data_IF_716018992493
#
_entry.id   IF_716018992493
#
_cell.length_a   1.000
_cell.length_b   1.000
_cell.length_c   1.000
_cell.angle_alpha   90.00
_cell.angle_beta   90.00
_cell.angle_gamma   90.00
#
_symmetry.space_group_name_H-M   'P 1'
#
loop_
_entity.id
_entity.type
_entity.pdbx_description
1 polymer ?
#
# COMPACT_ATOMS: atom_id res chain seq x y z
N UNK A 1 11.79 0.70 -32.32
CA UNK A 1 10.89 1.52 -32.37
C UNK A 1 11.47 2.90 -33.33
N UNK A 2 10.60 3.52 -34.38
CA UNK A 2 10.59 4.44 -35.47
C UNK A 2 11.54 5.49 -35.09
N UNK A 3 12.91 6.27 -35.63
CA UNK A 3 13.44 7.35 -35.24
C UNK A 3 12.52 8.09 -35.44
N UNK A 4 11.48 8.42 -36.35
CA UNK A 4 10.51 9.01 -36.52
C UNK A 4 9.57 10.16 -35.38
N UNK A 5 9.40 8.73 -34.56
CA UNK A 5 8.78 9.12 -33.03
C UNK A 5 9.44 9.95 -32.33
N UNK A 6 10.98 9.70 -32.02
CA UNK A 6 12.15 10.75 -31.54
C UNK A 6 11.67 12.11 -32.12
N UNK A 7 12.09 11.71 -33.41
CA UNK A 7 12.17 13.71 -34.29
C UNK A 7 11.10 14.37 -33.63
N UNK A 8 9.61 13.38 -34.56
CA UNK A 8 8.27 14.31 -33.99
C UNK A 8 8.42 14.55 -32.40
N UNK A 9 8.75 13.66 -31.27
CA UNK A 9 8.71 14.36 -29.81
C UNK A 9 9.57 15.52 -29.71
N UNK A 10 11.06 15.51 -30.39
CA UNK A 10 11.53 16.43 -30.14
C UNK A 10 11.42 18.00 -30.58
N UNK A 11 10.21 17.70 -32.31
CA UNK A 11 9.92 19.22 -32.84
C UNK A 11 8.26 19.68 -32.18
N UNK A 12 7.79 18.65 -31.18
CA UNK A 12 6.63 19.30 -30.55
C UNK A 12 7.02 20.16 -29.10
N UNK A 13 8.15 19.36 -28.55
CA UNK A 13 8.98 20.20 -27.94
C UNK A 13 9.01 21.84 -27.82
N UNK A 14 9.89 21.81 -29.28
CA UNK A 14 10.32 23.06 -29.00
C UNK A 14 9.17 23.92 -29.63
N UNK A 15 8.36 23.23 -30.12
CA UNK A 15 7.03 24.40 -30.62
C UNK A 15 6.05 24.30 -29.36
N UNK A 16 6.41 24.40 -28.28
CA UNK A 16 5.87 24.48 -27.15
C UNK A 16 5.91 24.93 -25.60
N UNK A 17 5.45 24.99 -24.57
CA UNK A 17 6.16 25.53 -23.39
C UNK A 17 7.34 24.53 -22.59
N UNK A 18 7.30 23.24 -23.27
CA UNK A 18 8.28 22.19 -22.74
C UNK A 18 9.40 22.78 -23.65
N UNK A 19 9.78 23.48 -24.49
CA UNK A 19 11.27 23.64 -25.22
C UNK A 19 12.38 23.94 -24.19
N UNK A 20 12.30 24.40 -22.89
CA UNK A 20 13.07 24.52 -22.27
C UNK A 20 13.48 23.19 -20.96
N UNK A 21 13.00 22.10 -21.53
CA UNK A 21 12.63 20.51 -20.82
C UNK A 21 13.54 19.71 -21.49
N UNK A 22 13.98 19.95 -23.16
CA UNK A 22 14.69 19.25 -23.39
C UNK A 22 15.72 19.97 -24.22
N UNK A 23 16.63 19.18 -25.25
CA UNK A 23 17.95 19.51 -25.93
C UNK A 23 16.87 20.17 -27.13
N UNK A 24 17.10 21.16 -27.57
CA UNK A 24 17.27 21.91 -28.92
C UNK A 24 17.82 20.66 -30.18
N UNK A 25 16.70 20.65 -31.11
CA UNK A 25 16.97 19.30 -32.49
C UNK A 25 17.51 20.49 -33.15
N UNK A 26 18.73 19.93 -34.00
CA UNK A 26 19.03 20.70 -34.98
C UNK A 26 18.34 19.79 -36.78
N UNK A 27 17.30 18.86 -36.67
CA UNK A 27 17.37 17.80 -37.61
C UNK A 27 18.18 16.89 -37.23
N UNK A 28 17.84 15.94 -38.61
CA UNK A 28 17.76 14.90 -38.45
C UNK A 28 18.41 13.67 -39.71
N UNK A 29 19.34 12.97 -39.75
CA UNK A 29 19.95 12.41 -41.05
C UNK A 29 20.27 11.37 -41.39
N UNK A 30 20.02 10.29 -42.36
CA UNK A 30 20.26 9.04 -42.29
C UNK A 30 22.35 9.20 -42.35
N UNK A 31 22.62 8.61 -42.00
CA UNK A 31 24.21 8.27 -41.99
C UNK A 31 24.59 7.56 -43.78
N UNK A 32 24.92 7.97 -44.14
CA UNK A 32 25.83 7.36 -45.91
C UNK A 32 26.91 6.45 -44.76
N UNK A 33 27.43 6.33 -43.54
CA UNK A 33 28.63 6.05 -43.63
C UNK A 33 28.55 4.50 -42.37
N UNK A 34 27.09 3.80 -42.37
CA UNK A 34 26.94 3.27 -41.69
C UNK A 34 27.30 1.99 -42.24
N UNK A 35 28.38 1.03 -41.85
CA UNK A 35 29.44 -0.21 -42.62
C UNK A 35 28.19 -1.19 -42.65
N UNK A 36 27.21 -1.50 -42.14
CA UNK A 36 26.68 -2.83 -41.51
C UNK A 36 25.02 -3.28 -42.24
N UNK A 37 24.53 -2.72 -42.94
CA UNK A 37 23.41 -3.07 -43.73
C UNK A 37 22.25 -2.82 -43.68
N UNK A 38 22.29 -1.90 -42.46
CA UNK A 38 21.02 -1.40 -42.00
C UNK A 38 21.13 0.59 -41.52
N UNK A 39 20.13 1.21 -42.19
CA UNK A 39 19.99 2.36 -42.19
C UNK A 39 20.68 2.77 -40.89
N UNK A 40 21.23 3.55 -40.64
CA UNK A 40 21.87 4.37 -39.04
C UNK A 40 21.30 5.82 -39.19
N UNK A 41 20.58 5.96 -38.52
CA UNK A 41 20.07 7.61 -38.44
C UNK A 41 20.86 8.18 -37.38
N UNK A 42 20.74 9.84 -37.30
CA UNK A 42 21.83 10.96 -36.71
C UNK A 42 20.53 11.51 -35.82
N UNK A 43 20.53 12.18 -34.80
CA UNK A 43 19.70 13.39 -35.07
C UNK A 43 20.62 14.18 -34.27
N UNK A 44 20.96 15.89 -34.39
CA UNK A 44 21.59 16.60 -33.89
C UNK A 44 20.91 17.33 -33.03
N UNK A 45 21.71 16.95 -31.68
CA UNK A 45 20.72 18.04 -30.42
C UNK A 45 21.95 19.07 -30.25
N UNK A 46 21.13 20.20 -29.34
CA UNK A 46 21.92 20.85 -28.40
C UNK A 46 22.98 20.23 -27.68
N UNK A 47 24.37 20.89 -27.44
CA UNK A 47 24.96 20.69 -26.28
C UNK A 47 24.60 21.07 -25.09
N UNK A 48 24.26 20.69 -23.98
CA UNK A 48 23.72 20.50 -22.62
C UNK A 48 25.36 20.45 -22.25
N UNK A 49 25.63 21.52 -21.03
CA UNK A 49 26.63 21.71 -20.04
C UNK A 49 26.07 21.10 -19.12
N UNK A 50 26.74 19.89 -19.02
CA UNK A 50 26.04 19.62 -16.81
C UNK A 50 26.35 18.30 -16.86
N UNK A 51 26.13 18.04 -15.44
CA UNK A 51 25.99 16.28 -15.59
C UNK A 51 24.74 15.76 -15.33
N UNK A 52 24.81 14.25 -15.59
CA UNK A 52 23.76 13.46 -15.65
C UNK A 52 23.12 13.23 -14.31
N UNK A 53 22.45 13.02 -13.52
CA UNK A 53 21.61 12.96 -12.49
C UNK A 53 22.11 11.60 -11.95
N UNK A 54 22.46 10.09 -12.55
CA UNK A 54 23.08 8.79 -12.13
C UNK A 54 24.49 9.81 -11.53
N UNK A 55 25.70 10.78 -11.88
CA UNK A 55 26.65 10.61 -11.63
C UNK A 55 26.76 11.74 -10.49
N UNK A 56 25.27 12.52 -10.47
CA UNK A 56 25.22 13.39 -9.04
C UNK A 56 24.10 12.91 -7.67
N UNK A 57 23.52 11.87 -8.24
CA UNK A 57 22.33 11.73 -7.24
C UNK A 57 23.04 10.99 -5.82
N UNK A 58 24.01 10.09 -5.89
CA UNK A 58 24.50 9.83 -4.89
C UNK A 58 25.31 10.75 -3.84
N UNK A 59 25.46 11.53 -3.95
CA UNK A 59 25.85 13.15 -3.59
C UNK A 59 25.55 13.83 -2.80
N UNK A 60 23.84 13.90 -3.86
CA UNK A 60 23.41 14.81 -3.34
C UNK A 60 23.02 14.85 -1.58
N UNK A 61 22.11 16.03 -0.85
CA UNK A 61 21.22 15.55 0.05
C UNK A 61 19.93 15.79 -0.06
N UNK A 62 19.12 15.13 1.18
CA UNK A 62 17.18 15.15 0.88
C UNK A 62 16.60 16.10 0.27
N UNK A 63 17.28 17.47 0.60
CA UNK A 63 16.48 18.96 0.50
C UNK A 63 17.29 19.18 -1.44
N UNK A 64 18.40 19.11 -1.85
CA UNK A 64 18.55 19.02 -3.24
C UNK A 64 17.70 17.51 -3.84
N UNK A 65 17.97 16.77 -3.57
CA UNK A 65 16.92 15.44 -4.11
C UNK A 65 15.32 16.26 -4.61
N UNK A 66 14.53 16.29 -3.53
CA UNK A 66 13.68 17.39 -3.38
C UNK A 66 13.32 18.42 -4.39
N UNK A 67 14.23 18.94 -4.77
CA UNK A 67 13.95 20.33 -5.48
C UNK A 67 14.53 20.13 -6.55
N UNK A 68 15.06 19.37 -6.97
CA UNK A 68 15.32 18.35 -8.27
C UNK A 68 14.02 17.26 -8.85
N UNK A 69 13.36 17.15 -7.79
CA UNK A 69 12.64 15.86 -8.11
C UNK A 69 11.14 16.79 -8.97
N UNK A 70 11.36 18.14 -8.22
CA UNK A 70 9.87 19.40 -8.47
C UNK A 70 10.17 19.86 -9.38
N UNK A 71 11.68 19.95 -10.09
CA UNK A 71 12.31 20.75 -11.34
C UNK A 71 11.55 19.82 -12.53
N UNK A 72 11.90 18.12 -12.53
CA UNK A 72 11.47 17.19 -13.19
C UNK A 72 9.97 16.90 -13.31
N UNK A 73 9.25 16.90 -12.29
CA UNK A 73 8.03 16.58 -12.25
C UNK A 73 7.38 17.84 -13.17
N UNK A 74 7.92 19.00 -12.49
CA UNK A 74 7.56 19.89 -13.65
C UNK A 74 7.31 20.29 -15.00
N UNK A 75 8.50 19.96 -15.47
CA UNK A 75 8.87 19.58 -16.19
C UNK A 75 8.38 18.37 -17.41
N UNK A 76 7.86 16.66 -16.59
CA UNK A 76 7.26 15.69 -17.17
C UNK A 76 5.75 16.36 -17.46
N UNK A 77 5.38 17.35 -16.38
CA UNK A 77 3.90 17.60 -16.67
C UNK A 77 3.65 19.11 -18.12
N UNK A 78 4.93 19.50 -18.07
CA UNK A 78 5.31 20.18 -19.60
C UNK A 78 4.84 19.13 -20.78
N UNK A 79 5.99 18.34 -20.66
CA UNK A 79 5.85 16.97 -21.69
C UNK A 79 4.63 16.46 -22.23
N UNK A 80 4.12 16.60 -20.71
CA UNK A 80 3.21 15.79 -21.27
C UNK A 80 1.92 16.84 -21.89
N UNK A 81 2.08 17.90 -21.52
CA UNK A 81 0.91 19.16 -21.83
C UNK A 81 0.77 19.68 -23.72
N UNK A 82 2.64 19.25 -24.16
CA UNK A 82 2.85 18.60 -25.57
C UNK A 82 2.46 17.87 -25.81
N UNK A 83 1.16 16.80 -25.81
CA UNK A 83 0.96 15.38 -25.47
C UNK A 83 2.46 14.68 -25.99
N UNK A 84 3.62 15.15 -25.21
CA UNK A 84 4.72 13.62 -25.65
C UNK A 84 4.78 12.98 -23.99
N UNK A 85 4.86 11.55 -24.07
CA UNK A 85 5.53 10.97 -23.27
C UNK A 85 7.21 10.91 -23.55
N UNK A 86 7.67 10.77 -22.54
CA UNK A 86 9.44 10.22 -22.56
C UNK A 86 9.10 8.98 -22.84
N UNK A 87 8.98 7.87 -22.20
CA UNK A 87 9.05 6.44 -22.15
C UNK A 87 10.19 5.85 -21.98
N UNK A 88 10.86 6.32 -21.21
CA UNK A 88 12.70 5.87 -20.96
C UNK A 88 13.04 7.06 -19.93
N UNK A 89 12.23 7.64 -18.99
CA UNK A 89 13.08 8.40 -17.60
C UNK A 89 13.74 7.31 -16.55
N UNK A 90 15.12 7.74 -16.54
CA UNK A 90 15.72 7.09 -15.99
C UNK A 90 17.36 7.85 -16.11
N UNK A 91 18.19 7.66 -14.77
CA UNK A 91 18.98 8.52 -14.04
C UNK A 91 20.05 9.50 -15.47
N UNK A 92 20.09 8.47 -16.37
CA UNK A 92 20.97 8.82 -17.39
C UNK A 92 20.88 9.06 -18.87
N UNK A 93 19.22 9.65 -18.31
CA UNK A 93 18.67 10.47 -19.24
C UNK A 93 17.95 11.39 -19.03
N UNK A 94 18.68 12.41 -17.72
CA UNK A 94 18.50 13.21 -16.69
C UNK A 94 19.79 14.28 -16.91
N UNK A 95 20.20 15.39 -17.62
CA UNK A 95 20.88 16.46 -17.32
C UNK A 95 20.68 17.57 -16.09
N UNK A 96 21.47 17.35 -15.37
CA UNK A 96 21.33 18.90 -14.59
C UNK A 96 22.75 19.46 -14.40
N UNK A 97 22.25 21.15 -14.32
CA UNK A 97 23.42 22.17 -14.57
C UNK A 97 22.68 23.58 -13.70
N UNK A 98 23.64 24.24 -13.89
CA UNK A 98 23.62 25.58 -12.80
C UNK A 98 23.27 25.73 -12.00
N UNK A 99 23.96 24.72 -11.18
CA UNK A 99 24.17 24.81 -9.53
C UNK A 99 22.73 24.27 -9.39
N UNK A 100 22.26 23.14 -10.08
CA UNK A 100 21.11 22.41 -9.71
C UNK A 100 19.64 23.08 -9.83
N UNK A 101 19.55 24.18 -10.25
CA UNK A 101 18.57 25.05 -10.85
C UNK A 101 17.60 24.35 -12.12
N UNK A 102 18.35 23.67 -13.01
CA UNK A 102 17.95 23.01 -14.29
C UNK A 102 17.89 21.63 -14.66
N UNK A 103 16.96 21.29 -15.14
CA UNK A 103 16.60 19.71 -15.58
C UNK A 103 16.73 19.66 -16.84
N UNK A 104 17.40 19.00 -17.86
CA UNK A 104 16.62 18.50 -18.86
C UNK A 104 16.43 16.89 -19.21
N UNK A 105 15.67 16.35 -19.86
CA UNK A 105 14.93 15.01 -20.14
C UNK A 105 15.91 14.81 -21.56
N UNK A 106 16.78 13.94 -21.87
CA UNK A 106 17.12 13.31 -23.37
C UNK A 106 16.81 12.04 -23.44
N UNK A 107 17.32 11.69 -24.78
CA UNK A 107 16.77 10.31 -24.98
C UNK A 107 15.80 10.17 -25.26
N UNK A 108 14.90 10.57 -25.77
CA UNK A 108 13.51 10.10 -26.50
C UNK A 108 13.24 9.17 -27.61
N UNK A 109 14.12 8.44 -27.15
CA UNK A 109 13.76 7.12 -28.79
C UNK A 109 12.96 5.97 -28.01
N UNK A 110 12.27 6.26 -26.75
CA UNK A 110 10.57 5.73 -26.41
C UNK A 110 9.55 6.46 -26.17
N UNK A 111 9.68 7.65 -27.10
CA UNK A 111 8.94 8.34 -26.65
C UNK A 111 7.31 7.93 -27.76
N UNK A 112 6.20 8.34 -26.57
CA UNK A 112 5.17 8.51 -27.19
C UNK A 112 4.73 9.89 -27.58
N UNK A 113 3.71 9.83 -28.60
CA UNK A 113 3.59 10.99 -29.28
C UNK A 113 1.88 10.82 -29.36
N UNK A 114 1.32 11.55 -28.46
CA UNK A 114 -0.46 11.38 -28.67
C UNK A 114 -0.80 11.54 -30.13
N UNK A 115 -1.85 10.64 -30.96
CA UNK A 115 -2.88 11.00 -31.48
C UNK A 115 -3.76 10.27 -30.80
N UNK A 116 -5.12 11.27 -32.21
CA UNK A 116 -6.24 10.66 -31.87
C UNK A 116 -6.52 9.30 -31.44
N UNK A 117 -6.40 8.42 -32.24
CA UNK A 117 -6.92 6.86 -32.21
C UNK A 117 -6.05 6.25 -30.87
N UNK A 118 -5.26 6.85 -29.90
CA UNK A 118 -4.17 5.99 -29.32
C UNK A 118 -4.08 7.27 -28.04
N UNK A 119 -5.32 7.85 -27.44
CA UNK A 119 -4.98 8.54 -26.46
C UNK A 119 -5.00 7.79 -24.94
N UNK A 120 -5.80 6.38 -24.96
CA UNK A 120 -6.01 5.95 -23.34
C UNK A 120 -4.26 4.53 -23.17
N UNK A 121 -3.76 4.46 -24.55
CA UNK A 121 -2.04 4.48 -24.82
C UNK A 121 -0.98 5.64 -24.12
N UNK A 122 -1.41 6.45 -24.63
CA UNK A 122 -0.51 7.66 -23.62
C UNK A 122 -1.18 7.94 -22.24
N UNK A 123 -2.17 8.00 -22.27
CA UNK A 123 -2.35 8.25 -20.99
C UNK A 123 -1.87 6.88 -19.89
N UNK A 124 -1.52 5.78 -19.95
CA UNK A 124 -0.53 5.03 -19.53
C UNK A 124 0.97 4.96 -19.63
N UNK A 125 1.30 5.57 -20.87
CA UNK A 125 2.85 6.19 -20.60
C UNK A 125 3.07 7.21 -19.72
N UNK A 126 1.83 8.04 -19.75
CA UNK A 126 1.86 9.30 -18.46
C UNK A 126 2.12 8.77 -17.51
N UNK A 127 1.81 8.43 -17.06
CA UNK A 127 1.31 7.47 -15.59
C UNK A 127 2.87 6.73 -15.02
N UNK A 128 3.43 5.91 -16.32
CA UNK A 128 4.89 5.20 -16.37
C UNK A 128 5.55 6.45 -16.09
N UNK A 129 5.72 7.06 -16.70
CA UNK A 129 6.58 8.76 -16.57
C UNK A 129 6.56 8.55 -15.50
N UNK A 130 5.38 9.60 -14.50
CA UNK A 130 5.30 9.94 -13.35
C UNK A 130 6.14 8.93 -11.97
N UNK A 131 5.39 7.63 -12.28
CA UNK A 131 6.10 6.67 -11.56
C UNK A 131 7.68 6.54 -11.60
N UNK A 132 7.93 6.37 -13.04
CA UNK A 132 9.76 6.19 -12.89
C UNK A 132 10.29 7.84 -12.64
N UNK A 133 10.01 9.05 -12.53
CA UNK A 133 10.49 9.91 -12.05
C UNK A 133 10.58 9.68 -10.05
N UNK A 134 8.92 9.75 -9.69
CA UNK A 134 9.34 8.70 -8.43
C UNK A 134 10.30 7.91 -7.96
N UNK A 135 10.02 6.99 -8.67
CA UNK A 135 11.16 5.57 -8.62
C UNK A 135 12.64 5.87 -7.89
N UNK A 136 13.21 7.06 -8.70
CA UNK A 136 14.47 7.67 -9.39
C UNK A 136 14.87 7.79 -7.52
N UNK A 137 13.82 8.40 -6.98
CA UNK A 137 14.63 9.59 -5.77
C UNK A 137 14.33 8.23 -4.43
N UNK A 138 13.06 7.90 -4.57
CA UNK A 138 12.41 6.80 -3.52
C UNK A 138 14.30 5.50 -3.10
N UNK A 139 14.38 4.82 -4.46
CA UNK A 139 15.74 3.84 -4.24
C UNK A 139 16.61 5.23 -3.66
N UNK A 140 17.02 6.05 -3.85
CA UNK A 140 18.26 6.66 -3.21
C UNK A 140 17.44 7.35 -2.06
N UNK A 141 16.17 7.64 -1.41
CA UNK A 141 15.63 8.03 -0.29
C UNK A 141 16.03 6.51 0.73
N UNK A 142 15.55 5.76 0.01
CA UNK A 142 15.33 4.07 1.17
C UNK A 142 16.60 3.96 1.40
N UNK A 143 17.81 4.02 0.14
CA UNK A 143 19.19 4.51 0.56
C UNK A 143 19.75 4.43 1.55
N UNK A 144 19.66 5.52 1.43
CA UNK A 144 19.95 6.95 2.70
C UNK A 144 19.69 6.16 3.90
N UNK A 145 18.17 6.35 3.92
CA UNK A 145 17.59 5.75 4.92
C UNK A 145 18.21 4.44 5.68
N UNK A 146 17.85 3.43 4.83
CA UNK A 146 18.85 2.06 5.06
C UNK A 146 20.17 2.76 5.87
N UNK A 147 20.72 2.95 5.90
CA UNK A 147 22.19 3.62 6.03
C UNK A 147 21.97 4.08 7.17
N UNK A 148 21.38 5.51 7.25
CA UNK A 148 21.31 6.07 8.72
C UNK A 148 20.42 5.69 9.86
N UNK A 149 20.06 4.48 9.44
CA UNK A 149 18.49 3.32 10.76
C UNK A 149 19.98 2.51 10.80
N UNK A 150 20.84 1.90 9.94
CA UNK A 150 22.18 1.19 10.61
C UNK A 150 23.04 2.04 11.66
N UNK A 151 23.38 3.18 11.22
CA UNK A 151 24.10 4.21 12.31
C UNK A 151 23.50 4.48 13.51
N UNK A 152 21.95 4.67 13.11
CA UNK A 152 21.18 4.98 14.85
C UNK A 152 21.68 3.84 15.59
N UNK A 153 20.94 2.57 15.14
CA UNK A 153 21.52 1.26 15.53
C UNK A 153 22.42 1.26 16.30
N UNK A 154 23.50 1.35 15.81
CA UNK A 154 25.05 1.04 16.09
C UNK A 154 25.53 2.11 17.38
N UNK A 155 24.55 3.48 16.96
CA UNK A 155 24.88 4.47 18.14
C UNK A 155 23.94 4.84 18.22
N UNK A 156 22.69 4.21 19.28
CA UNK A 156 21.25 4.63 19.93
C UNK A 156 21.52 5.76 21.18
N UNK A 157 20.89 6.60 20.35
CA UNK A 157 20.57 7.87 21.35
C UNK A 157 19.58 7.46 22.54
N UNK A 158 19.27 8.34 23.61
CA UNK A 158 17.93 8.33 24.44
C UNK A 158 17.34 6.96 23.72
N UNK A 159 16.20 6.54 24.57
CA UNK A 159 15.60 5.33 24.33
C UNK A 159 14.23 5.93 23.23
N UNK A 160 13.74 7.20 23.72
CA UNK A 160 12.66 7.72 23.18
C UNK A 160 12.78 9.03 21.92
N UNK A 161 14.26 9.38 22.06
CA UNK A 161 14.65 9.88 20.83
C UNK A 161 14.70 8.73 19.28
N UNK A 162 15.33 7.51 19.93
CA UNK A 162 15.52 6.84 18.96
C UNK A 162 14.24 6.28 18.34
N UNK A 163 13.17 5.74 19.20
CA UNK A 163 11.75 5.58 18.39
C UNK A 163 11.13 6.51 17.54
N UNK A 164 11.17 7.65 17.64
CA UNK A 164 11.07 8.95 16.61
C UNK A 164 12.06 8.83 15.63
N UNK A 165 13.16 8.62 15.59
CA UNK A 165 13.91 8.53 14.55
C UNK A 165 13.86 7.22 13.67
N UNK A 166 13.50 5.96 14.42
CA UNK A 166 13.61 4.80 13.47
C UNK A 166 12.01 5.19 12.24
N UNK A 167 11.18 5.67 13.44
CA UNK A 167 10.05 5.85 12.91
C UNK A 167 9.62 6.60 11.23
N UNK A 168 10.67 8.08 11.39
CA UNK A 168 10.86 8.96 10.49
C UNK A 168 12.03 8.01 9.50
N UNK A 169 12.62 7.22 9.80
CA UNK A 169 13.41 6.42 8.99
C UNK A 169 12.66 5.39 8.33
N UNK A 170 11.84 4.77 8.95
CA UNK A 170 10.99 3.30 7.85
C UNK A 170 10.03 3.96 7.58
N UNK A 171 9.65 5.38 7.71
CA UNK A 171 9.07 6.01 6.73
C UNK A 171 9.28 6.71 5.33
N UNK A 172 10.71 6.98 5.99
CA UNK A 172 11.65 7.04 4.50
C UNK A 172 11.29 5.77 3.21
N UNK A 173 12.01 4.72 4.49
CA UNK A 173 12.15 3.46 3.22
C UNK A 173 10.73 2.79 2.62
N UNK A 174 9.72 3.50 3.28
CA UNK A 174 8.20 2.59 2.28
C UNK A 174 8.35 0.98 2.88
N UNK A 175 8.68 0.15 2.25
CA UNK A 175 9.14 -0.89 2.26
C UNK A 175 10.62 -1.31 2.96
N UNK A 176 11.02 -1.49 4.14
CA UNK A 176 12.58 -1.73 4.50
C UNK A 176 12.85 -3.22 4.14
N UNK A 177 14.12 -3.33 4.13
CA UNK A 177 14.78 -4.28 3.60
C UNK A 177 14.72 -5.12 5.40
N UNK A 178 14.69 -6.53 5.12
CA UNK A 178 14.79 -7.70 6.42
C UNK A 178 15.85 -7.34 7.23
N UNK A 179 16.92 -6.99 6.90
CA UNK A 179 17.96 -6.78 7.83
C UNK A 179 18.15 -5.38 8.63
N UNK A 180 17.43 -4.94 8.03
CA UNK A 180 16.89 -3.22 8.95
C UNK A 180 16.34 -3.62 10.04
N UNK A 181 14.74 -4.75 9.71
CA UNK A 181 14.19 -4.93 10.38
C UNK A 181 14.45 -5.84 11.75
N UNK A 182 15.22 -6.92 10.84
CA UNK A 182 16.02 -7.72 11.84
C UNK A 182 16.92 -7.15 12.92
N UNK A 183 17.37 -5.90 12.44
CA UNK A 183 18.39 -5.46 13.09
C UNK A 183 17.82 -4.37 14.73
N UNK A 184 16.72 -3.84 13.97
CA UNK A 184 15.33 -3.45 15.18
C UNK A 184 15.19 -4.49 16.05
N UNK A 185 14.51 -5.57 15.83
CA UNK A 185 13.89 -6.46 17.18
C UNK A 185 15.20 -6.85 18.14
N UNK A 186 16.46 -7.04 17.16
CA UNK A 186 17.43 -7.27 17.80
C UNK A 186 18.06 -6.20 18.84
N UNK A 187 17.83 -5.27 18.55
CA UNK A 187 18.61 -3.64 19.30
C UNK A 187 17.51 -3.24 20.11
N UNK A 188 16.87 -2.89 19.94
CA UNK A 188 15.73 -1.98 20.55
C UNK A 188 14.19 -3.28 21.61
N UNK A 189 14.77 -3.07 22.56
CA UNK A 189 14.39 -4.37 23.11
C UNK A 189 12.85 -3.77 23.99
N UNK A 190 12.56 -2.52 23.94
CA UNK A 190 11.27 -1.61 24.82
C UNK A 190 10.60 -0.84 23.41
N UNK A 191 10.08 -1.16 22.41
CA UNK A 191 10.18 -0.21 21.66
C UNK A 191 8.65 0.62 21.79
N UNK A 192 8.59 1.81 21.62
CA UNK A 192 7.17 2.45 21.94
C UNK A 192 5.89 1.76 20.82
N UNK A 193 4.97 1.61 21.79
CA UNK A 193 3.36 0.81 20.95
C UNK A 193 3.74 1.13 19.34
N UNK A 194 3.84 2.58 18.88
CA UNK A 194 3.42 3.47 17.34
C UNK A 194 5.15 2.89 16.60
N UNK A 195 6.17 2.38 17.15
CA UNK A 195 7.27 1.74 16.73
C UNK A 195 6.78 0.04 16.05
N UNK A 196 6.58 -0.01 17.81
CA UNK A 196 6.53 -1.90 17.75
C UNK A 196 4.93 -2.38 16.33
N UNK A 197 3.91 -1.20 16.22
CA UNK A 197 2.84 -1.38 15.53
C UNK A 197 3.40 -1.47 13.66
N UNK A 198 4.82 0.16 13.51
CA UNK A 198 5.26 -0.20 12.32
C UNK A 198 6.12 -1.21 11.91
N UNK A 199 7.07 -1.44 12.97
CA UNK A 199 7.51 -2.91 12.63
C UNK A 199 6.79 -4.14 12.47
N UNK A 200 6.19 -4.45 13.38
CA UNK A 200 4.91 -5.37 13.03
C UNK A 200 4.57 -5.59 11.39
N UNK A 201 3.60 -4.33 11.07
CA UNK A 201 2.87 -4.24 9.93
C UNK A 201 4.02 -4.59 8.74
N UNK A 202 5.50 -4.00 9.06
CA UNK A 202 6.19 -4.36 8.02
C UNK A 202 6.77 -6.01 7.47
N UNK A 203 6.96 -6.34 9.30
CA UNK A 203 7.44 -7.54 8.99
C UNK A 203 6.30 -8.64 8.59
N UNK A 204 4.75 -8.01 8.75
CA UNK A 204 3.24 -8.52 8.00
C UNK A 204 4.10 -8.97 6.24
N UNK A 205 4.43 -7.12 5.83
CA UNK A 205 4.39 -7.44 4.53
C UNK A 205 5.36 -8.45 4.04
N UNK A 206 6.75 -8.86 4.95
CA UNK A 206 7.55 -10.01 4.77
C UNK A 206 7.50 -10.84 4.99
N UNK A 207 6.27 -11.33 5.04
CA UNK A 207 5.65 -12.62 5.61
C UNK A 207 6.09 -13.25 7.22
N UNK A 208 6.66 -11.91 7.63
CA UNK A 208 7.47 -12.91 9.23
C UNK A 208 5.98 -12.19 10.26
N UNK A 209 5.11 -13.02 10.00
CA UNK A 209 4.08 -13.00 10.99
C UNK A 209 4.16 -13.40 12.13
N UNK A 210 4.53 -14.54 12.23
CA UNK A 210 4.90 -15.02 13.71
C UNK A 210 5.81 -14.25 14.49
N UNK A 211 6.53 -12.92 14.23
CA UNK A 211 7.75 -12.45 14.65
C UNK A 211 6.64 -11.01 15.39
N UNK A 212 6.03 -10.83 13.75
CA UNK A 212 5.21 -9.84 14.12
C UNK A 212 4.28 -9.98 15.22
N UNK A 213 3.92 -10.76 15.72
CA UNK A 213 2.55 -11.57 16.32
C UNK A 213 3.40 -11.25 17.70
N UNK A 214 4.97 -11.97 18.02
CA UNK A 214 5.33 -12.08 19.06
C UNK A 214 5.96 -10.45 19.64
N UNK A 215 6.36 -9.84 18.96
CA UNK A 215 6.81 -8.26 19.06
C UNK A 215 5.40 -7.59 19.56
N UNK A 216 4.39 -7.50 18.82
CA UNK A 216 2.97 -6.93 19.65
C UNK A 216 2.40 -7.58 20.83
N UNK A 217 2.26 -9.07 21.01
CA UNK A 217 2.18 -8.97 22.39
C UNK A 217 3.27 -8.73 23.25
N UNK A 218 4.48 -8.54 22.89
CA UNK A 218 5.39 -8.08 24.09
C UNK A 218 5.03 -7.00 24.53
N UNK A 219 5.36 -5.88 23.31
CA UNK A 219 4.63 -4.73 23.76
C UNK A 219 3.50 -4.19 24.14
N UNK A 220 2.36 -5.28 24.30
CA UNK A 220 1.26 -4.76 24.62
C UNK A 220 1.10 -5.24 26.22
N UNK A 221 1.97 -6.44 26.55
CA UNK A 221 2.15 -6.97 27.81
C UNK A 221 3.51 -5.58 28.62
N UNK A 222 3.98 -5.24 28.21
CA UNK A 222 4.83 -4.36 28.45
C UNK A 222 4.04 -2.99 29.32
N UNK A 223 3.09 -2.10 28.19
CA UNK A 223 2.77 -1.10 27.66
C UNK A 223 0.69 -1.00 28.02
N UNK A 224 0.56 -2.06 28.21
CA UNK A 224 -1.44 -2.03 28.37
C UNK A 224 -1.25 -1.01 29.45
N UNK A 225 -0.55 -0.73 30.79
CA UNK A 225 -1.36 -0.44 31.17
C UNK A 225 -1.43 1.09 31.43
N UNK A 226 -0.35 2.01 30.72
CA UNK A 226 0.19 3.32 30.36
C UNK A 226 0.01 3.66 28.91
N UNK A 227 -0.11 2.98 27.92
CA UNK A 227 -0.50 3.23 26.30
C UNK A 227 -1.87 4.25 25.98
N UNK A 228 -2.08 5.09 25.73
CA UNK A 228 -2.94 5.32 24.59
C UNK A 228 -4.05 4.26 24.25
N UNK A 229 -5.25 4.11 25.11
CA UNK A 229 -6.01 2.80 24.27
C UNK A 229 -6.37 2.32 22.77
N UNK A 230 -6.20 3.36 22.12
CA UNK A 230 -5.93 3.77 20.73
C UNK A 230 -5.05 2.63 20.14
N UNK A 231 -3.68 2.89 20.77
CA UNK A 231 -2.74 2.10 20.60
C UNK A 231 -2.82 0.89 20.65
N UNK A 232 -3.34 0.56 22.15
CA UNK A 232 -3.40 -0.77 22.57
C UNK A 232 -4.53 -1.50 21.59
N UNK A 233 -5.20 -1.03 21.06
CA UNK A 233 -6.69 -1.52 20.71
C UNK A 233 -6.19 -1.88 19.23
N UNK A 234 -5.58 -0.89 18.49
CA UNK A 234 -4.64 -1.41 17.12
C UNK A 234 -3.88 -2.61 17.26
N UNK A 235 -2.97 -2.17 18.14
CA UNK A 235 -2.04 -3.70 18.51
C UNK A 235 -2.87 -5.10 18.71
N UNK A 236 -4.18 -4.96 19.18
CA UNK A 236 -4.78 -6.01 19.63
C UNK A 236 -5.74 -6.40 18.46
N UNK A 237 -5.74 -5.45 17.20
CA UNK A 237 -6.50 -6.22 15.96
C UNK A 237 -5.28 -6.71 15.01
N UNK A 238 -3.62 -5.99 15.52
CA UNK A 238 -3.19 -5.99 14.40
C UNK A 238 -2.16 -7.70 14.38
N UNK A 239 -2.17 -8.02 16.06
CA UNK A 239 -1.99 -9.27 16.46
C UNK A 239 -2.73 -10.44 15.95
N UNK A 240 -4.38 -9.91 15.99
CA UNK A 240 -5.33 -10.93 15.34
C UNK A 240 -5.29 -11.37 13.76
N UNK A 241 -5.11 -10.40 13.39
CA UNK A 241 -4.96 -10.24 11.86
C UNK A 241 -3.43 -11.00 11.30
N UNK A 242 -2.68 -10.48 12.32
CA UNK A 242 -1.46 -11.35 11.65
C UNK A 242 -1.49 -12.99 11.86
N UNK A 243 -1.66 -13.25 12.91
CA UNK A 243 -2.15 -14.31 13.81
C UNK A 243 -2.87 -15.13 12.74
N UNK A 244 -4.35 -14.40 12.79
CA UNK A 244 -5.22 -15.20 11.30
C UNK A 244 -4.65 -16.01 9.91
N UNK A 245 -3.63 -14.85 9.25
CA UNK A 245 -3.37 -14.40 8.08
C UNK A 245 -2.09 -15.85 8.20
N UNK A 246 -1.22 -15.71 9.49
CA UNK A 246 -0.04 -16.99 9.64
C UNK A 246 -0.90 -18.42 9.49
N UNK A 247 -1.93 -18.16 10.52
CA UNK A 247 -2.62 -19.66 10.72
C UNK A 247 -2.85 -20.03 9.01
N UNK A 248 -3.80 -19.29 8.25
CA UNK A 248 -4.25 -19.80 7.12
C UNK A 248 -2.88 -20.18 6.06
N UNK A 249 -1.89 -19.94 5.74
CA UNK A 249 -0.47 -19.80 5.26
C UNK A 249 0.25 -21.23 5.78
N UNK A 250 -0.04 -21.15 6.97
CA UNK A 250 0.83 -22.91 7.54
C UNK A 250 0.04 -24.06 7.18
N UNK A 251 -1.46 -23.96 6.41
CA UNK A 251 -2.59 -25.19 6.83
C UNK A 251 -2.81 -25.84 7.79
N UNK A 252 -2.00 -24.98 9.39
CA UNK A 252 -1.81 -26.32 10.68
C UNK A 252 -2.72 -25.80 11.54
N UNK A 253 -2.48 -27.00 12.34
CA UNK A 253 -2.88 -26.17 13.60
C UNK A 253 -1.71 -25.26 14.72
N UNK A 254 -2.51 -24.10 14.89
CA UNK A 254 -1.43 -23.40 15.67
C UNK A 254 -0.53 -23.55 16.31
N UNK A 255 0.42 -23.83 16.06
CA UNK A 255 2.03 -24.01 16.84
C UNK A 255 1.62 -23.20 18.43
N UNK A 256 2.26 -24.00 18.99
CA UNK A 256 1.41 -24.18 20.91
C UNK A 256 1.86 -22.86 21.35
N UNK A 257 2.62 -21.69 20.75
CA UNK A 257 3.35 -20.40 21.33
C UNK A 257 2.27 -19.69 21.26
N UNK A 258 1.29 -19.65 20.88
CA UNK A 258 0.72 -18.09 20.66
C UNK A 258 -1.06 -19.15 21.13
N UNK A 259 -1.94 -17.93 21.15
CA UNK A 259 -3.56 -18.24 21.47
C UNK A 259 -3.77 -18.23 20.05
N UNK A 260 -5.08 -19.08 20.00
CA UNK A 260 -5.57 -19.09 18.27
C UNK A 260 -6.06 -18.00 17.63
N UNK A 261 -5.63 -17.11 16.37
CA UNK A 261 -6.38 -16.09 15.92
C UNK A 261 -7.43 -15.95 16.26
N UNK A 262 -8.15 -16.92 16.58
CA UNK A 262 -9.86 -16.80 17.07
C UNK A 262 -10.04 -16.08 18.49
N UNK A 263 -8.98 -16.62 19.27
CA UNK A 263 -8.88 -15.91 20.97
C UNK A 263 -8.28 -14.93 20.53
N UNK A 264 -7.60 -14.10 19.98
CA UNK A 264 -7.16 -12.76 19.38
C UNK A 264 -8.31 -12.26 19.23
N UNK A 265 -8.68 -12.38 18.17
CA UNK A 265 -10.19 -11.97 17.75
C UNK A 265 -10.49 -11.28 19.16
N UNK A 266 -11.25 -12.27 19.69
CA UNK A 266 -12.56 -12.38 20.71
C UNK A 266 -11.47 -11.35 21.77
N UNK A 267 -10.35 -11.11 22.30
CA UNK A 267 -9.49 -10.78 23.03
C UNK A 267 -9.42 -9.00 22.81
N UNK A 268 -9.21 -8.87 21.07
CA UNK A 268 -9.07 -7.34 20.90
C UNK A 268 -10.32 -6.83 20.81
N UNK A 269 -11.82 -7.87 20.44
CA UNK A 269 -13.17 -7.14 20.57
C UNK A 269 -13.54 -6.94 21.59
N UNK A 270 -13.28 -7.50 22.62
CA UNK A 270 -13.71 -7.43 23.71
C UNK A 270 -12.87 -6.12 24.74
N UNK A 271 -12.19 -5.81 24.21
CA UNK A 271 -11.12 -4.75 24.54
C UNK A 271 -12.07 -3.44 23.88
N UNK A 272 -11.83 -3.39 22.36
CA UNK A 272 -12.87 -2.39 21.44
C UNK A 272 -13.96 -1.97 22.02
N UNK A 273 -14.75 -3.07 22.72
CA UNK A 273 -16.22 -2.63 23.02
C UNK A 273 -16.59 -2.06 24.21
N UNK A 274 -15.25 -1.93 25.03
CA UNK A 274 -15.02 -0.85 26.63
C UNK A 274 -14.13 0.49 25.69
N UNK A 275 -14.02 0.81 24.73
CA UNK A 275 -13.31 1.88 24.76
C UNK A 275 -13.61 2.41 23.24
N UNK A 276 -13.70 1.99 22.20
CA UNK A 276 -14.29 2.44 20.55
C UNK A 276 -15.55 1.32 20.26
N UNK A 277 -16.66 1.82 19.80
CA UNK A 277 -17.75 1.04 19.28
C UNK A 277 -18.32 0.63 17.85
N UNK A 278 -16.76 1.67 17.33
CA UNK A 278 -16.81 1.31 15.33
C UNK A 278 -15.55 0.62 15.35
N UNK A 279 -15.03 0.66 15.72
CA UNK A 279 -13.35 -0.61 15.49
C UNK A 279 -14.11 -1.89 16.25
N UNK A 280 -14.83 -1.82 17.54
CA UNK A 280 -15.44 -3.18 17.82
C UNK A 280 -16.21 -4.17 16.82
N UNK A 281 -16.62 -3.19 15.86
CA UNK A 281 -18.41 -4.29 14.90
C UNK A 281 -17.03 -4.43 13.60
N UNK A 282 -16.20 -3.59 13.69
CA UNK A 282 -14.72 -4.36 12.36
C UNK A 282 -14.15 -5.75 12.85
N UNK A 283 -13.71 -5.69 14.24
CA UNK A 283 -12.92 -6.89 14.66
C UNK A 283 -13.86 -7.73 14.71
N UNK A 284 -15.47 -7.71 15.25
CA UNK A 284 -16.29 -9.25 14.92
C UNK A 284 -16.14 -9.43 13.94
N UNK A 285 -16.92 -8.56 12.36
CA UNK A 285 -16.83 -8.93 11.26
C UNK A 285 -16.11 -10.09 10.83
N UNK A 286 -14.43 -9.37 11.15
CA UNK A 286 -13.23 -10.28 10.84
C UNK A 286 -12.98 -11.36 11.47
N UNK A 287 -13.64 -11.34 12.83
CA UNK A 287 -13.79 -12.81 13.31
C UNK A 287 -14.56 -13.85 12.66
N UNK A 288 -15.48 -13.27 12.42
CA UNK A 288 -16.76 -14.53 11.41
C UNK A 288 -16.40 -14.84 10.18
N UNK A 289 -15.52 -14.08 9.55
CA UNK A 289 -14.95 -14.19 8.19
C UNK A 289 -13.89 -15.39 8.55
N UNK A 290 -13.26 -14.72 8.80
CA UNK A 290 -11.93 -16.33 9.60
C UNK A 290 -12.66 -17.19 10.44
N UNK A 291 -13.43 -17.41 10.94
CA UNK A 291 -14.09 -19.19 10.87
C UNK A 291 -15.14 -19.24 10.04
N UNK A 292 -15.59 -18.48 9.36
CA UNK A 292 -16.42 -18.95 7.92
C UNK A 292 -15.32 -19.00 7.17
N UNK A 293 -14.12 -19.05 6.58
CA UNK A 293 -13.02 -19.17 5.87
C UNK A 293 -12.58 -20.78 6.54
N UNK A 294 -12.54 -21.17 7.73
CA UNK A 294 -12.22 -22.72 8.24
C UNK A 294 -13.72 -23.43 8.08
N UNK A 295 -14.38 -23.70 7.37
CA UNK A 295 -15.51 -24.22 7.61
C UNK A 295 -16.30 -24.39 8.80
N UNK A 296 -16.05 -22.66 9.58
CA UNK A 296 -16.74 -23.00 11.48
C UNK A 296 -17.81 -21.99 11.04
N UNK A 297 -18.71 -22.24 9.95
CA UNK A 297 -19.95 -21.79 10.08
C UNK A 297 -20.94 -21.04 10.99
N UNK A 298 -20.98 -22.16 11.89
CA UNK A 298 -21.67 -22.06 12.85
C UNK A 298 -21.18 -21.34 13.94
N UNK A 299 -20.38 -21.20 14.59
CA UNK A 299 -19.42 -20.21 15.18
C UNK A 299 -19.17 -18.79 14.63
N UNK A 300 -18.93 -18.51 13.31
CA UNK A 300 -19.14 -17.35 12.35
C UNK A 300 -20.31 -16.68 12.72
N UNK A 301 -21.51 -17.12 12.18
CA UNK A 301 -23.33 -16.71 12.70
C UNK A 301 -22.71 -16.45 14.14
N UNK A 302 -22.80 -17.31 15.20
CA UNK A 302 -22.69 -16.60 16.80
C UNK A 302 -21.79 -15.61 17.01
N UNK A 303 -21.11 -15.17 15.99
CA UNK A 303 -20.13 -13.94 16.90
C UNK A 303 -21.26 -12.98 15.51
N UNK A 304 -21.65 -12.65 14.49
CA UNK A 304 -22.61 -12.06 14.08
C UNK A 304 -24.08 -12.15 14.77
N UNK A 305 -24.41 -12.87 15.22
CA UNK A 305 -25.49 -12.97 16.04
C UNK A 305 -25.29 -12.24 16.86
N UNK A 306 -24.09 -12.25 17.96
CA UNK A 306 -23.83 -11.48 19.17
C UNK A 306 -23.64 -10.46 19.01
N UNK A 307 -23.24 -9.62 17.92
CA UNK A 307 -22.81 -8.46 17.29
C UNK A 307 -24.54 -7.80 16.94
N UNK A 308 -25.14 -8.14 16.28
CA UNK A 308 -26.19 -7.59 16.05
C UNK A 308 -26.71 -7.46 17.35
N UNK A 309 -26.87 -8.21 18.27
CA UNK A 309 -27.59 -8.34 19.92
C UNK A 309 -26.54 -6.99 20.48
N UNK A 310 -25.41 -7.32 20.45
CA UNK A 310 -25.02 -5.63 20.55
C UNK A 310 -24.85 -4.42 20.44
N UNK A 311 -25.16 -4.35 19.34
CA UNK A 311 -25.87 -2.95 18.26
C UNK A 311 -26.88 -2.81 18.91
N UNK A 312 -27.69 -3.63 18.91
CA UNK A 312 -29.44 -3.19 19.66
C UNK A 312 -29.28 -2.60 21.08
N UNK A 313 -28.14 -2.64 21.86
CA UNK A 313 -27.45 -2.14 22.74
C UNK A 313 -26.85 -0.65 22.92
N UNK A 314 -26.67 -0.31 22.03
CA UNK A 314 -25.85 0.74 21.59
C UNK A 314 -26.27 2.10 20.86
N UNK A 315 -26.04 3.24 21.06
CA UNK A 315 -27.40 4.73 20.03
C UNK A 315 -26.94 4.24 19.16
N UNK A 316 -27.74 5.01 18.48
CA UNK A 316 -28.18 4.65 17.59
C UNK A 316 -27.66 6.19 15.63
N UNK A 317 -26.25 6.07 16.26
CA UNK A 317 -25.29 6.48 15.06
C UNK A 317 -24.99 5.93 14.07
N UNK A 318 -25.67 5.16 13.32
CA UNK A 318 -25.60 4.12 12.88
C UNK A 318 -26.23 4.46 10.98
N UNK A 319 -25.08 4.28 10.14
CA UNK A 319 -25.65 4.94 8.71
C UNK A 319 -24.49 3.68 8.09
N UNK A 320 -23.09 4.33 8.04
CA UNK A 320 -22.17 3.20 7.18
C UNK A 320 -21.91 1.95 7.84
N UNK A 321 -22.10 1.76 9.20
CA UNK A 321 -21.87 0.34 9.76
C UNK A 321 -22.23 -0.76 9.62
N UNK A 322 -23.73 -0.74 9.87
CA UNK A 322 -24.94 -2.06 9.44
C UNK A 322 -25.27 -2.35 8.40
N UNK A 323 -24.67 -1.78 7.30
CA UNK A 323 -24.41 -1.65 5.97
C UNK A 323 -23.89 -3.11 6.18
N UNK A 324 -22.80 -2.97 5.93
CA UNK A 324 -21.28 -3.82 6.54
C UNK A 324 -21.22 -5.45 7.23
N UNK A 325 -22.45 -5.14 8.35
CA UNK A 325 -22.55 -6.36 8.96
C UNK A 325 -23.39 -6.95 8.32
N UNK A 326 -24.66 -6.23 7.40
CA UNK A 326 -25.64 -6.86 6.95
C UNK A 326 -25.38 -8.15 5.57
N UNK A 327 -23.92 -7.33 5.13
CA UNK A 327 -23.58 -7.98 3.38
C UNK A 327 -22.97 -9.15 4.06
N UNK A 328 -22.12 -9.14 5.22
CA UNK A 328 -21.53 -9.68 5.67
C UNK A 328 -22.09 -11.02 6.49
N UNK A 329 -23.10 -10.67 7.15
CA UNK A 329 -24.24 -12.03 7.47
C UNK A 329 -25.17 -12.79 6.46
N UNK A 330 -25.09 -11.85 5.29
CA UNK A 330 -26.07 -12.34 4.13
C UNK A 330 -24.92 -13.41 3.73
N UNK A 331 -23.76 -12.84 3.28
CA UNK A 331 -22.73 -13.94 2.74
C UNK A 331 -22.46 -15.28 3.17
N UNK A 332 -22.52 -15.24 4.54
CA UNK A 332 -22.40 -15.84 5.37
C UNK A 332 -23.30 -16.97 5.21
N UNK A 333 -24.74 -16.38 5.61
CA UNK A 333 -26.17 -17.12 5.33
C UNK A 333 -25.92 -18.06 3.99
N UNK A 334 -25.59 -17.37 3.24
CA UNK A 334 -25.27 -18.27 1.39
C UNK A 334 -23.96 -19.65 1.51
N UNK A 335 -23.39 -19.50 2.24
CA UNK A 335 -22.31 -20.81 2.35
C UNK A 335 -23.18 -21.85 3.15
N UNK A 336 -24.02 -21.55 3.91
CA UNK A 336 -25.03 -22.69 4.93
C UNK A 336 -25.32 -23.81 4.15
N UNK A 337 -24.84 -25.08 3.49
CA UNK A 337 -25.20 -26.21 2.42
C UNK A 337 -26.14 -27.28 3.40
N UNK A 338 -25.11 -27.24 4.75
CA UNK A 338 -25.61 -28.68 5.55
C UNK A 338 -26.63 -28.99 6.26
N UNK A 339 -27.10 -30.06 6.50
CA UNK A 339 -28.79 -30.52 7.22
C UNK A 339 -28.69 -29.91 8.88
N UNK A 340 -27.41 -30.20 9.50
CA UNK A 340 -26.79 -29.44 10.43
C UNK A 340 -27.11 -27.88 10.91
N UNK A 341 -26.88 -27.24 10.10
CA UNK A 341 -27.09 -26.07 10.22
C UNK A 341 -28.37 -25.17 10.26
N UNK A 342 -29.35 -25.82 10.22
CA UNK A 342 -31.07 -24.98 10.65
C UNK A 342 -31.57 -24.26 11.32
N UNK A 343 -30.90 -24.63 12.80
CA UNK A 343 -30.69 -24.08 13.45
C UNK A 343 -30.05 -22.48 13.54
N UNK A 344 -28.72 -23.00 13.51
CA UNK A 344 -27.90 -21.67 13.19
C UNK A 344 -28.26 -20.83 12.23
N UNK A 345 -28.88 -21.21 10.49
CA UNK A 345 -29.75 -20.48 9.67
C UNK A 345 -30.62 -19.84 10.33
N UNK A 346 -31.96 -20.43 10.88
CA UNK A 346 -33.04 -19.93 11.61
C UNK A 346 -32.21 -18.34 12.63
N UNK A 347 -31.31 -18.89 13.00
CA UNK A 347 -30.86 -18.01 14.06
C UNK A 347 -30.36 -16.29 13.14
N UNK A 348 -29.39 -17.09 12.42
CA UNK A 348 -28.73 -16.04 11.39
C UNK A 348 -29.72 -15.30 10.59
N UNK A 349 -30.86 -15.64 10.09
CA UNK A 349 -32.11 -15.65 9.26
C UNK A 349 -32.36 -14.26 10.62
N UNK A 350 -33.05 -14.43 11.54
CA UNK A 350 -33.92 -13.57 12.73
C UNK A 350 -32.68 -12.57 12.77
N UNK A 351 -31.16 -12.66 13.55
CA UNK A 351 -30.62 -11.89 13.44
C UNK A 351 -30.35 -10.39 12.26
N UNK A 352 -30.44 -11.14 11.09
CA UNK A 352 -30.48 -10.21 9.52
C UNK A 352 -31.60 -9.57 9.75
N UNK A 353 -33.01 -9.90 9.96
CA UNK A 353 -34.30 -9.05 10.02
C UNK A 353 -34.07 -8.21 11.10
N UNK A 354 -33.33 -8.47 12.24
CA UNK A 354 -33.42 -7.52 13.09
C UNK A 354 -32.74 -6.05 12.69
N UNK A 355 -31.32 -6.75 11.88
CA UNK A 355 -30.53 -5.84 11.80
C UNK A 355 -31.10 -4.57 10.32
N UNK A 356 -31.79 -5.39 9.23
CA UNK A 356 -32.59 -4.70 8.53
C UNK A 356 -33.87 -4.06 9.19
N UNK A 357 -34.24 -3.94 10.08
CA UNK A 357 -35.09 -3.43 10.80
C UNK A 357 -34.32 -2.17 11.81
N UNK A 358 -32.98 -2.37 12.08
CA UNK A 358 -32.09 -1.50 12.74
C UNK A 358 -32.05 -0.32 11.78
N UNK A 359 -31.56 -0.73 10.53
CA UNK A 359 -31.47 0.11 9.15
C UNK A 359 -32.08 0.83 8.68
N UNK A 360 -33.27 0.46 8.48
CA UNK A 360 -34.23 0.96 7.70
C UNK A 360 -34.05 0.18 6.62
N UNK A 361 -33.77 -0.64 6.09
CA UNK A 361 -33.88 -1.50 4.89
C UNK A 361 -35.09 -2.46 4.73
N UNK A 362 -35.78 -2.63 5.33
CA UNK A 362 -37.20 -3.31 5.82
C UNK A 362 -37.58 -3.50 4.60
N UNK A 363 -37.74 -3.53 3.34
CA UNK A 363 -38.31 -3.25 1.98
C UNK A 363 -38.70 -4.95 1.82
N UNK A 364 -39.39 -5.41 1.11
CA UNK A 364 -40.10 -6.47 1.12
C UNK A 364 -39.03 -7.84 0.60
N UNK A 365 -38.60 -8.74 1.55
CA UNK A 365 -38.06 -10.04 1.58
C UNK A 365 -39.65 -10.51 1.76
N UNK A 366 -40.70 -11.06 0.86
CA UNK A 366 -41.32 -12.10 0.90
C UNK A 366 -40.64 -13.47 0.69
N UNK A 367 -40.93 -14.29 1.94
CA UNK A 367 -40.75 -15.64 2.24
C UNK A 367 -40.35 -16.44 0.98
N UNK A 368 -39.29 -16.40 0.47
CA UNK A 368 -39.00 -17.51 -0.89
C UNK A 368 -38.87 -19.14 0.09
N UNK A 369 -40.36 -19.87 -0.32
CA UNK A 369 -40.23 -21.05 0.02
C UNK A 369 -40.16 -21.93 -1.13
N UNK A 370 -38.96 -21.56 -1.21
CA UNK A 370 -38.32 -22.86 -2.11
C UNK A 370 -38.71 -24.53 -1.61
N UNK A 371 -39.78 -24.56 -2.08
CA UNK A 371 -40.04 -26.46 -1.66
C UNK A 371 -39.28 -27.02 -2.67
N UNK A 372 -38.16 -27.74 -1.89
CA UNK A 372 -37.36 -28.89 -2.71
C UNK A 372 -38.86 -30.31 -2.51
N UNK A 373 -39.00 -30.64 -3.48
CA UNK A 373 -39.64 -31.38 -3.73
C UNK A 373 -38.61 -32.40 -3.85
N UNK A 374 -38.38 -33.54 -3.06
CA UNK A 374 -37.17 -34.91 -3.66
C UNK A 374 -38.45 -35.38 -4.91
N UNK A 375 -37.96 -36.01 -5.46
CA UNK A 375 -38.26 -36.91 -6.93
C UNK A 375 -37.66 -38.42 -6.11
#
# INVERSE_FOLDING_TARGET
MTYAAEVEAYTRLENSDAKDCAPKSYGAWKDPLGGTGSPRYLIRLEYLQGQTLAEILPGLSSDDREDIRKLLDACVDKIHAARVSHGNIRRNNIIVAEGRKRVWLVGFGHAGVAGIARLQKWYRKVDIDKMRVSSIFDAANTAEATSNAFILLDNPPDEEMMDDMLLDLLGKMGLPKEEVLTSILDRVWRPSCRLALTVATMLGHHGRRNESVRLLLHCIQDHESRAPPDDVMEMKGEVARHAASWERDMNRTPQCEFRSASTLYKAAADYAARHDGSVWLELRMEWARLLSARGWHAQAVDVCVMTVDGLGHRSPCVDDDSTTAVDGLTAMLEGLTCAEERRVRAQAEMALRQLQAITGQAEDMEPSAKRVRFS
#
